data_IF_181729237196
#
_entry.id   IF_181729237196
#
_cell.length_a   1.000
_cell.length_b   1.000
_cell.length_c   1.000
_cell.angle_alpha   90.00
_cell.angle_beta   90.00
_cell.angle_gamma   90.00
#
_symmetry.space_group_name_H-M   'P 1'
#
loop_
_entity.id
_entity.type
_entity.pdbx_description
1 polymer ?
#
# COMPACT_ATOMS: atom_id res chain seq x y z
N UNK A 1 3.94 -1.20 44.48
CA UNK A 1 2.85 -0.28 44.07
C UNK A 1 2.02 -0.42 45.10
N UNK A 2 1.98 0.53 45.72
CA UNK A 2 0.42 0.98 46.30
C UNK A 2 -0.82 1.27 46.02
N UNK A 3 -1.68 0.81 46.35
CA UNK A 3 -3.39 0.32 45.80
C UNK A 3 -4.19 1.95 45.73
N UNK A 4 -3.80 2.41 46.93
CA UNK A 4 -3.87 3.76 47.03
C UNK A 4 -3.27 5.04 46.47
N UNK A 5 -2.27 4.93 45.36
CA UNK A 5 -1.75 6.40 44.77
C UNK A 5 -2.39 7.58 44.00
N UNK A 6 -2.83 8.58 44.68
CA UNK A 6 -3.69 9.64 44.44
C UNK A 6 -3.46 10.02 42.81
N UNK A 7 -1.88 9.99 42.05
CA UNK A 7 -1.82 9.82 40.89
C UNK A 7 -2.56 8.83 39.91
N UNK A 8 -3.31 7.69 40.55
CA UNK A 8 -3.74 6.76 39.52
C UNK A 8 -5.26 6.83 39.67
N UNK A 9 -5.56 7.16 38.74
CA UNK A 9 -7.19 6.48 38.20
C UNK A 9 -7.34 5.68 37.78
N UNK A 10 -8.12 4.28 38.59
CA UNK A 10 -8.69 3.24 38.32
C UNK A 10 -9.67 3.49 37.37
N UNK A 11 -10.04 3.10 36.34
CA UNK A 11 -11.44 3.04 35.46
C UNK A 11 -11.67 1.48 35.73
N UNK A 12 -13.13 1.18 35.46
CA UNK A 12 -13.80 0.00 35.87
C UNK A 12 -13.91 -0.54 33.85
N UNK A 13 -14.41 -1.47 34.03
CA UNK A 13 -14.12 -2.38 32.58
C UNK A 13 -15.76 -1.53 32.51
N UNK A 14 -15.57 -1.07 31.22
CA UNK A 14 -16.73 -1.09 30.43
C UNK A 14 -17.25 -2.15 30.00
N UNK A 15 -19.13 -2.22 31.00
CA UNK A 15 -19.90 -3.67 30.77
C UNK A 15 -20.55 -3.31 29.05
N UNK A 16 -20.64 -4.50 28.42
CA UNK A 16 -20.47 -4.56 27.39
C UNK A 16 -21.83 -5.15 26.96
N UNK A 17 -22.82 -4.05 26.05
CA UNK A 17 -24.40 -4.00 26.10
C UNK A 17 -24.56 -5.47 24.99
N UNK A 18 -25.90 -6.18 25.18
CA UNK A 18 -25.82 -7.64 24.26
C UNK A 18 -25.49 -7.19 23.01
N UNK A 19 -25.37 -6.33 22.11
CA UNK A 19 -24.45 -5.97 20.71
C UNK A 19 -22.95 -6.15 21.09
N UNK A 20 -22.63 -5.64 22.21
CA UNK A 20 -21.13 -5.82 21.88
C UNK A 20 -20.48 -7.56 22.46
N UNK A 21 -21.04 -8.00 23.36
CA UNK A 21 -21.60 -9.65 23.27
C UNK A 21 -21.75 -10.41 22.15
N UNK A 22 -22.90 -10.02 21.32
CA UNK A 22 -22.66 -10.94 19.87
C UNK A 22 -21.33 -10.72 19.43
N UNK A 23 -20.88 -9.73 19.16
CA UNK A 23 -20.15 -9.31 17.54
C UNK A 23 -20.69 -9.35 16.35
N UNK A 24 -21.66 -9.49 16.32
CA UNK A 24 -22.68 -8.86 15.08
C UNK A 24 -22.46 -8.08 14.63
N UNK A 25 -22.44 -6.42 14.95
CA UNK A 25 -21.91 -4.81 14.38
C UNK A 25 -20.15 -5.32 14.31
N UNK A 26 -19.57 -5.59 14.74
CA UNK A 26 -18.22 -5.89 13.85
C UNK A 26 -17.77 -6.94 12.76
N UNK A 27 -18.86 -7.91 12.77
CA UNK A 27 -19.02 -9.00 11.67
C UNK A 27 -19.60 -7.71 10.47
N UNK A 28 -20.73 -7.22 10.91
CA UNK A 28 -21.30 -6.73 9.65
C UNK A 28 -20.79 -5.42 9.28
N UNK A 29 -19.48 -4.97 9.98
CA UNK A 29 -18.37 -3.39 9.40
C UNK A 29 -17.69 -4.19 8.50
N UNK A 30 -17.12 -5.54 8.97
CA UNK A 30 -16.07 -6.22 8.22
C UNK A 30 -16.10 -6.78 6.75
N UNK A 31 -17.86 -7.30 6.84
CA UNK A 31 -18.23 -8.15 5.47
C UNK A 31 -18.71 -6.33 4.37
N UNK A 32 -19.17 -5.27 5.07
CA UNK A 32 -19.60 -4.43 4.64
C UNK A 32 -18.10 -3.88 3.84
N UNK A 33 -17.13 -3.87 4.27
CA UNK A 33 -15.79 -3.12 3.70
C UNK A 33 -15.63 -4.44 2.96
N UNK A 34 -15.53 -5.95 3.02
CA UNK A 34 -14.90 -6.25 2.13
C UNK A 34 -15.95 -6.31 0.82
N UNK A 35 -17.24 -6.60 0.88
CA UNK A 35 -18.28 -6.13 -0.15
C UNK A 35 -18.50 -4.41 -1.22
N UNK A 36 -17.37 -3.26 -0.48
CA UNK A 36 -16.95 -2.50 -0.95
C UNK A 36 -15.42 -2.51 -2.08
N UNK A 37 -14.49 -3.34 -1.46
CA UNK A 37 -13.85 -4.02 -2.40
C UNK A 37 -13.92 -4.82 -3.31
N UNK A 38 -15.12 -5.78 -3.21
CA UNK A 38 -15.21 -6.45 -4.29
C UNK A 38 -16.22 -5.60 -5.20
N UNK A 39 -17.21 -4.64 -4.73
CA UNK A 39 -17.80 -3.69 -6.00
C UNK A 39 -16.66 -3.25 -7.16
N UNK A 40 -15.77 -2.80 -6.26
CA UNK A 40 -14.54 -2.00 -6.92
C UNK A 40 -13.70 -3.09 -8.19
N UNK A 41 -13.46 -4.20 -7.82
CA UNK A 41 -13.04 -5.40 -8.81
C UNK A 41 -14.40 -5.27 -9.43
N UNK A 42 -15.45 -5.71 -9.45
CA UNK A 42 -16.11 -6.58 -10.16
C UNK A 42 -16.86 -5.48 -11.43
N UNK A 43 -16.67 -3.95 -10.78
CA UNK A 43 -17.16 -2.54 -11.43
C UNK A 43 -16.06 -2.26 -12.65
N UNK A 44 -15.22 -3.50 -12.46
CA UNK A 44 -14.07 -2.93 -13.69
C UNK A 44 -13.36 -1.61 -13.61
N UNK A 45 -12.72 -1.77 -12.00
CA UNK A 45 -11.64 -0.54 -11.61
C UNK A 45 -10.70 -1.13 -11.28
N UNK A 46 -10.01 -2.37 -11.19
CA UNK A 46 -9.22 -3.24 -10.36
C UNK A 46 -7.88 -2.30 -10.62
N UNK A 47 -6.55 -2.39 -9.17
CA UNK A 47 -5.95 -1.44 -9.21
C UNK A 47 -4.67 -2.62 -10.20
N UNK A 48 -5.07 -3.63 -10.37
CA UNK A 48 -3.32 -4.50 -11.41
C UNK A 48 -3.59 -4.17 -12.66
N UNK A 49 -2.74 -4.34 -13.36
CA UNK A 49 -2.51 -4.01 -15.11
C UNK A 49 -2.50 -5.44 -15.26
N UNK A 50 -2.60 -5.74 -17.09
CA UNK A 50 -2.90 -6.78 -17.77
C UNK A 50 -1.62 -7.16 -17.98
N UNK A 51 -0.20 -7.39 -17.75
CA UNK A 51 1.12 -7.69 -18.57
C UNK A 51 0.72 -9.19 -18.93
N UNK A 52 1.29 -8.88 -20.29
CA UNK A 52 2.14 -8.13 -21.15
C UNK A 52 1.24 -7.49 -22.24
N UNK A 53 -0.07 -7.24 -22.15
CA UNK A 53 -0.69 -6.48 -23.38
C UNK A 53 -1.45 -5.05 -22.55
N UNK A 54 -0.94 -4.85 -21.63
CA UNK A 54 -0.87 -3.42 -20.48
C UNK A 54 0.12 -3.43 -19.81
N UNK A 55 1.35 -2.27 -20.07
CA UNK A 55 2.33 -1.60 -19.82
C UNK A 55 1.96 -1.02 -18.37
N UNK A 56 2.78 -1.24 -17.47
CA UNK A 56 2.53 -0.54 -15.80
C UNK A 56 2.83 1.37 -16.10
N UNK A 57 2.67 1.88 -15.68
CA UNK A 57 2.47 3.56 -15.96
C UNK A 57 4.12 3.81 -14.59
N UNK A 58 4.90 4.60 -15.55
CA UNK A 58 6.02 4.99 -14.19
C UNK A 58 5.86 6.42 -13.83
N UNK A 59 5.35 6.51 -12.69
CA UNK A 59 4.74 7.66 -12.14
C UNK A 59 6.13 9.14 -12.23
N UNK A 60 7.22 9.22 -12.42
CA UNK A 60 8.26 10.15 -12.88
C UNK A 60 8.99 8.96 -14.58
N UNK A 61 8.54 9.48 -15.84
CA UNK A 61 9.39 9.12 -16.66
C UNK A 61 10.75 9.41 -16.68
N UNK A 62 10.61 10.71 -16.34
CA UNK A 62 12.06 11.56 -16.94
C UNK A 62 13.79 10.84 -15.65
N UNK A 63 13.10 10.18 -14.73
CA UNK A 63 14.33 9.52 -14.04
C UNK A 63 13.87 8.26 -13.45
N UNK A 64 13.24 7.50 -14.84
CA UNK A 64 13.34 6.03 -14.42
C UNK A 64 14.66 5.70 -14.86
N UNK A 65 14.94 4.62 -14.31
CA UNK A 65 16.16 4.00 -14.55
C UNK A 65 16.18 2.19 -15.45
N UNK A 66 16.29 2.01 -16.46
CA UNK A 66 15.99 1.32 -17.50
C UNK A 66 17.55 0.49 -17.81
N UNK A 67 17.40 -0.10 -18.97
CA UNK A 67 18.76 -0.62 -19.30
C UNK A 67 19.68 -0.39 -19.55
N UNK A 68 20.72 -0.60 -18.38
CA UNK A 68 22.17 0.70 -19.38
C UNK A 68 22.77 0.01 -20.39
N UNK A 69 23.25 0.79 -21.41
CA UNK A 69 23.56 0.87 -22.43
C UNK A 69 24.80 1.90 -22.54
N UNK A 70 25.98 1.69 -22.91
CA UNK A 70 27.18 2.52 -23.47
C UNK A 70 26.43 3.52 -24.87
N UNK A 71 26.46 4.60 -24.32
CA UNK A 71 26.03 6.15 -25.34
C UNK A 71 27.44 6.35 -26.51
N UNK A 72 26.62 6.64 -27.81
CA UNK A 72 27.91 6.61 -28.52
C UNK A 72 27.75 8.53 -28.70
N UNK A 73 28.58 9.23 -29.16
CA UNK A 73 28.98 10.28 -29.58
C UNK A 73 28.54 11.39 -31.19
N UNK A 74 28.29 12.16 -31.67
CA UNK A 74 27.87 12.70 -32.65
C UNK A 74 28.42 11.99 -34.00
N UNK A 75 29.16 11.42 -34.00
CA UNK A 75 29.91 10.92 -35.05
C UNK A 75 30.02 8.91 -34.82
N UNK A 76 29.19 8.54 -33.86
CA UNK A 76 28.68 7.42 -34.11
C UNK A 76 29.80 6.49 -33.02
N UNK A 77 31.00 7.22 -32.47
CA UNK A 77 31.75 6.29 -31.57
C UNK A 77 31.51 6.14 -30.49
N UNK A 78 31.98 4.73 -29.92
CA UNK A 78 31.52 4.89 -28.19
C UNK A 78 32.18 5.66 -27.56
N UNK A 79 31.18 6.50 -26.49
CA UNK A 79 31.92 7.35 -25.42
C UNK A 79 32.85 6.96 -24.51
N UNK A 80 32.59 5.86 -24.26
CA UNK A 80 33.72 5.14 -22.90
C UNK A 80 35.38 5.08 -23.41
N UNK A 81 35.88 5.65 -22.73
CA UNK A 81 37.76 5.85 -22.69
C UNK A 81 37.83 4.93 -21.61
N UNK A 82 37.12 3.82 -21.48
CA UNK A 82 38.29 3.09 -19.73
C UNK A 82 38.96 3.79 -18.92
N UNK A 83 38.26 4.99 -18.25
CA UNK A 83 38.73 5.32 -17.12
C UNK A 83 38.07 5.09 -16.21
N UNK A 84 37.65 3.81 -15.86
CA UNK A 84 37.49 3.28 -14.64
C UNK A 84 36.52 3.56 -13.47
N UNK A 85 35.82 4.74 -14.21
CA UNK A 85 35.10 6.00 -12.99
C UNK A 85 33.57 5.28 -12.99
#
# INVERSE_FOLDING_TARGET
>A
MQENDPSIKWIEEPKLGLAGKMYLPMFVQGLTTTFRHLSTSVAGKPVTTSYPDEEPEFGNPLIYRGVHRLNKDEQGRVKCVACFL
#
